data_IF_932708021099
#
_entry.id   IF_932708021099
#
_cell.length_a   1.000
_cell.length_b   1.000
_cell.length_c   1.000
_cell.angle_alpha   90.00
_cell.angle_beta   90.00
_cell.angle_gamma   90.00
#
_symmetry.space_group_name_H-M   'P 1'
#
loop_
_entity.id
_entity.type
_entity.pdbx_description
1 polymer ?
#
# COMPACT_ATOMS: atom_id res chain seq x y z
N UNK A 1 -1.44 -17.85 6.16
CA UNK A 1 -1.71 -16.43 6.36
C UNK A 1 -2.71 -15.62 6.20
N UNK A 2 -3.44 -16.80 4.76
CA UNK A 2 -5.49 -16.20 4.51
C UNK A 2 -5.90 -16.03 5.91
N UNK A 3 -5.55 -16.77 7.31
CA UNK A 3 -6.42 -16.69 8.30
C UNK A 3 -6.79 -15.50 9.27
N UNK A 4 -5.85 -14.39 8.59
CA UNK A 4 -6.28 -13.06 8.52
C UNK A 4 -7.20 -12.56 7.60
N UNK A 5 -7.99 -12.87 7.41
CA UNK A 5 -8.79 -12.06 5.99
C UNK A 5 -10.04 -11.98 6.53
N UNK A 6 -9.90 -10.89 6.81
CA UNK A 6 -10.87 -9.83 7.51
C UNK A 6 -12.57 -9.85 6.93
N UNK A 7 -12.96 -10.00 7.55
CA UNK A 7 -14.29 -9.86 7.99
C UNK A 7 -14.77 -8.62 7.73
N UNK A 8 -15.85 -8.38 6.97
CA UNK A 8 -16.92 -7.91 6.75
C UNK A 8 -18.20 -8.26 7.32
N UNK A 9 -18.65 -7.69 8.22
CA UNK A 9 -19.68 -7.86 8.79
C UNK A 9 -21.22 -7.68 7.51
N UNK A 10 -20.76 -7.29 6.14
CA UNK A 10 -22.06 -6.88 5.28
C UNK A 10 -21.66 -7.81 4.56
N UNK A 11 -20.68 -8.94 4.33
CA UNK A 11 -20.29 -9.75 3.79
C UNK A 11 -21.62 -10.73 3.27
N UNK A 12 -22.70 -10.67 2.33
CA UNK A 12 -23.60 -12.00 2.14
C UNK A 12 -22.76 -12.55 1.31
N UNK A 13 -22.79 -14.26 1.85
CA UNK A 13 -21.37 -15.05 1.20
C UNK A 13 -21.90 -15.85 0.36
N UNK A 14 -21.35 -15.18 -1.08
CA UNK A 14 -20.93 -16.24 -1.46
C UNK A 14 -19.66 -16.48 -1.95
N UNK A 15 -19.37 -17.22 -0.81
CA UNK A 15 -18.23 -17.68 -0.57
C UNK A 15 -17.32 -18.12 -1.62
N UNK A 16 -15.93 -17.20 -1.84
CA UNK A 16 -15.15 -17.80 -2.68
C UNK A 16 -14.96 -18.99 -3.33
N UNK A 17 -14.66 -19.62 -4.57
CA UNK A 17 -14.85 -21.17 -4.48
C UNK A 17 -13.12 -21.52 -4.05
N UNK A 18 -12.19 -20.94 -4.07
CA UNK A 18 -10.90 -20.80 -3.53
C UNK A 18 -10.95 -21.25 -1.84
N UNK A 19 -12.08 -20.49 -0.74
CA UNK A 19 -12.14 -20.46 0.35
C UNK A 19 -12.89 -22.02 1.20
N UNK A 20 -14.00 -22.29 -0.11
CA UNK A 20 -14.56 -23.22 -0.04
C UNK A 20 -13.60 -24.84 -0.40
N UNK A 21 -12.50 -24.66 -0.93
CA UNK A 21 -11.45 -25.29 -1.16
C UNK A 21 -10.22 -25.50 -0.39
N UNK A 22 -9.60 -24.30 0.31
CA UNK A 22 -8.88 -24.31 1.51
C UNK A 22 -9.37 -24.36 2.90
N UNK A 23 -10.33 -24.50 3.24
CA UNK A 23 -11.11 -23.99 4.43
C UNK A 23 -11.83 -25.67 4.90
N UNK A 24 -11.50 -26.39 5.88
CA UNK A 24 -11.98 -27.56 6.52
C UNK A 24 -13.32 -27.54 6.55
N UNK A 25 -14.26 -28.30 6.72
CA UNK A 25 -15.69 -28.23 6.68
C UNK A 25 -15.75 -27.96 8.82
N UNK A 26 -14.39 -28.81 8.97
CA UNK A 26 -14.81 -28.53 10.27
C UNK A 26 -13.94 -27.31 10.90
N UNK A 27 -13.59 -26.62 10.19
CA UNK A 27 -13.74 -25.38 10.97
C UNK A 27 -14.15 -24.24 10.93
N UNK A 28 -15.16 -24.60 9.76
CA UNK A 28 -16.58 -23.54 9.48
C UNK A 28 -17.49 -23.78 10.37
N UNK A 29 -17.82 -25.53 11.08
CA UNK A 29 -18.95 -25.74 11.92
C UNK A 29 -18.56 -25.36 13.39
N UNK A 30 -17.35 -24.65 13.88
CA UNK A 30 -17.15 -25.07 15.22
C UNK A 30 -18.22 -23.84 16.15
N UNK A 31 -18.55 -22.71 15.49
CA UNK A 31 -19.52 -21.78 16.10
C UNK A 31 -20.85 -21.06 15.34
N UNK A 32 -21.88 -20.67 16.11
CA UNK A 32 -22.51 -19.84 14.49
C UNK A 32 -21.75 -18.12 15.21
N UNK A 33 -21.49 -18.06 13.85
CA UNK A 33 -20.90 -16.76 13.77
C UNK A 33 -19.34 -16.65 13.57
N UNK A 34 -19.08 -17.69 13.58
CA UNK A 34 -17.57 -17.53 13.60
C UNK A 34 -17.22 -18.14 11.91
N UNK A 35 -17.83 -18.69 11.34
CA UNK A 35 -17.76 -18.61 9.86
C UNK A 35 -18.05 -17.23 9.51
N UNK A 36 -18.63 -16.51 9.15
CA UNK A 36 -19.22 -15.39 9.15
C UNK A 36 -18.09 -14.41 9.85
N UNK A 37 -17.39 -14.70 10.80
CA UNK A 37 -16.69 -13.84 11.08
C UNK A 37 -14.96 -13.98 10.44
N UNK A 38 -15.00 -15.39 10.01
CA UNK A 38 -13.75 -15.76 9.18
C UNK A 38 -13.81 -15.53 8.25
N UNK A 39 -15.32 -15.53 7.10
CA UNK A 39 -15.52 -14.74 5.76
C UNK A 39 -15.20 -13.47 5.80
N UNK A 40 -15.39 -12.93 6.63
CA UNK A 40 -15.45 -11.20 6.35
C UNK A 40 -13.94 -10.75 6.40
N UNK A 41 -12.88 -11.51 7.36
CA UNK A 41 -11.58 -11.92 7.60
C UNK A 41 -11.27 -11.86 6.13
N UNK A 42 -11.50 -13.05 5.45
CA UNK A 42 -11.12 -13.55 3.93
C UNK A 42 -11.55 -12.43 3.33
N UNK A 43 -12.43 -11.78 3.20
CA UNK A 43 -13.03 -10.56 2.43
C UNK A 43 -11.97 -9.34 2.06
N UNK A 44 -12.06 -8.92 3.14
CA UNK A 44 -10.89 -7.59 3.23
C UNK A 44 -9.12 -7.80 3.61
N UNK A 45 -8.86 -9.14 3.76
CA UNK A 45 -7.04 -9.28 3.27
C UNK A 45 -7.65 -9.51 1.64
N UNK A 46 -8.48 -10.64 0.76
CA UNK A 46 -8.22 -10.64 -0.37
C UNK A 46 -8.26 -8.75 -1.29
N UNK A 47 -9.08 -8.34 -1.19
CA UNK A 47 -9.78 -6.72 -1.08
C UNK A 47 -8.25 -5.51 -0.51
N UNK A 48 -7.08 -5.84 0.09
CA UNK A 48 -5.79 -5.54 0.30
C UNK A 48 -5.35 -6.01 -0.26
N UNK A 49 -5.18 -7.66 -0.43
CA UNK A 49 -4.53 -8.52 -1.68
C UNK A 49 -4.52 -7.47 -3.32
N UNK A 50 -5.31 -7.66 -3.49
CA UNK A 50 -6.00 -6.54 -4.73
C UNK A 50 -5.70 -5.22 -5.15
N UNK A 51 -5.99 -5.01 -4.14
CA UNK A 51 -5.82 -3.36 -4.28
C UNK A 51 -3.74 -3.26 -3.75
N UNK A 52 -3.11 -3.89 -3.43
CA UNK A 52 -1.68 -3.86 -3.69
C UNK A 52 -1.46 -4.45 -5.06
N UNK A 53 -2.51 -5.70 -5.41
CA UNK A 53 -1.59 -5.67 -7.23
C UNK A 53 -2.64 -4.86 -8.10
N UNK A 54 -2.89 -3.49 -7.80
CA UNK A 54 -3.50 -2.02 -8.44
C UNK A 54 -4.55 -2.60 -9.07
N UNK A 55 -5.41 -3.53 -8.63
CA UNK A 55 -6.70 -3.18 -9.14
C UNK A 55 -7.61 -2.29 -8.94
N UNK A 56 -8.26 -1.73 -9.80
CA UNK A 56 -8.98 -0.81 -9.59
C UNK A 56 -9.85 -0.49 -8.79
N UNK A 57 -10.36 0.52 -8.07
CA UNK A 57 -11.27 1.18 -6.96
C UNK A 57 -13.12 0.40 -7.78
N UNK A 58 -12.90 0.90 -8.42
CA UNK A 58 -14.53 0.21 -9.73
C UNK A 58 -14.20 -1.19 -9.65
N UNK A 59 -13.13 -1.82 -10.05
CA UNK A 59 -13.37 -3.21 -9.65
C UNK A 59 -13.24 -4.11 -8.92
N UNK A 60 -12.84 -3.42 -7.56
CA UNK A 60 -13.00 -4.18 -6.25
C UNK A 60 -14.30 -3.60 -6.22
N UNK A 61 -15.35 -2.39 -5.85
CA UNK A 61 -16.35 -2.59 -5.79
C UNK A 61 -17.74 -3.48 -6.72
N UNK A 62 -17.02 -3.74 -8.23
CA UNK A 62 -17.93 -4.42 -8.89
C UNK A 62 -17.71 -6.08 -8.37
N UNK A 63 -16.78 -6.58 -7.80
CA UNK A 63 -16.11 -8.05 -7.13
C UNK A 63 -16.61 -8.52 -6.07
N UNK A 64 -16.18 -7.38 -5.24
CA UNK A 64 -16.08 -7.46 -3.96
C UNK A 64 -17.50 -6.70 -2.99
N UNK A 65 -18.28 -6.36 -3.89
CA UNK A 65 -19.62 -5.45 -3.19
C UNK A 65 -18.94 -4.43 -2.24
N UNK A 66 -18.18 -3.78 -2.41
CA UNK A 66 -17.21 -3.00 -1.25
C UNK A 66 -17.44 -1.50 -1.75
N UNK A 67 -17.51 -0.62 -0.81
CA UNK A 67 -17.25 1.09 -1.16
C UNK A 67 -16.05 1.44 -1.32
N UNK A 68 -15.63 2.95 -1.63
CA UNK A 68 -14.65 3.33 -2.18
C UNK A 68 -13.51 3.55 -0.36
N UNK A 69 -14.92 3.68 0.40
CA UNK A 69 -14.65 3.85 1.80
C UNK A 69 -14.10 2.95 2.68
N UNK A 70 -14.77 1.65 1.99
CA UNK A 70 -14.48 0.76 2.85
C UNK A 70 -12.96 0.23 2.46
N UNK A 71 -12.87 0.59 1.22
CA UNK A 71 -11.34 0.09 0.81
C UNK A 71 -10.44 0.79 1.81
N UNK A 72 -10.74 2.29 1.84
CA UNK A 72 -9.78 3.25 2.33
C UNK A 72 -9.41 2.90 3.75
N UNK A 73 -10.88 2.63 4.19
CA UNK A 73 -10.42 2.49 5.74
C UNK A 73 -9.80 1.38 6.12
N UNK A 74 -9.99 0.17 5.36
CA UNK A 74 -9.02 -1.13 5.12
C UNK A 74 -7.46 -1.12 5.56
N UNK A 75 -7.86 -0.23 3.98
CA UNK A 75 -5.70 0.22 4.07
C UNK A 75 -5.83 1.20 5.24
N UNK A 76 -5.97 2.08 5.38
CA UNK A 76 -5.67 2.74 6.79
C UNK A 76 -5.70 2.01 7.99
N UNK A 77 -6.32 0.92 8.41
CA UNK A 77 -6.10 0.34 9.89
C UNK A 77 -4.90 -1.05 9.39
N UNK A 78 -5.02 -1.57 8.29
CA UNK A 78 -3.96 -2.87 8.13
C UNK A 78 -2.71 -1.76 8.04
N UNK A 79 -2.30 -0.52 7.55
CA UNK A 79 -1.13 0.17 7.36
C UNK A 79 -0.96 1.03 9.47
N UNK A 80 -1.73 0.74 9.65
CA UNK A 80 -1.93 0.83 11.53
C UNK A 80 -0.99 -0.14 12.03
N UNK A 81 -1.77 -1.30 11.48
CA UNK A 81 -1.56 -3.13 12.37
C UNK A 81 -0.06 -3.00 11.55
N UNK A 82 0.44 -3.05 10.69
CA UNK A 82 1.93 -3.06 10.25
C UNK A 82 3.06 -2.52 10.42
N UNK A 83 2.36 -0.61 10.87
CA UNK A 83 3.61 -0.05 11.80
C UNK A 83 3.84 -0.42 13.09
N UNK A 84 2.60 -0.98 13.76
CA UNK A 84 2.55 -1.89 15.31
C UNK A 84 3.81 -2.86 15.40
N UNK A 85 3.66 -3.54 14.63
CA UNK A 85 4.28 -4.75 14.64
C UNK A 85 5.63 -4.22 14.23
N UNK A 86 6.03 -3.91 13.23
CA UNK A 86 7.51 -3.30 13.16
C UNK A 86 7.69 -2.83 14.47
N UNK A 87 7.33 -1.58 15.01
CA UNK A 87 7.74 -1.12 15.98
C UNK A 87 7.16 -2.29 17.12
N UNK A 88 6.98 -3.32 17.65
CA UNK A 88 7.08 -4.37 18.29
C UNK A 88 8.43 -5.16 18.22
N UNK A 89 8.53 -5.16 17.02
CA UNK A 89 9.80 -6.19 16.65
C UNK A 89 10.97 -5.05 16.85
N UNK A 90 11.24 -3.88 16.45
CA UNK A 90 12.20 -3.10 16.99
C UNK A 90 12.39 -2.72 18.42
N UNK A 91 11.47 -3.02 19.23
CA UNK A 91 11.39 -2.13 20.66
C UNK A 91 11.37 -3.45 21.92
N UNK A 92 11.10 -4.68 21.21
CA UNK A 92 11.01 -5.38 22.38
C UNK A 92 12.52 -6.48 22.62
N UNK A 93 12.82 -6.81 23.55
CA UNK A 93 13.95 -6.85 24.03
C UNK A 93 14.45 -8.49 24.48
N UNK A 94 12.87 -9.39 23.81
CA UNK A 94 13.09 -10.72 24.07
C UNK A 94 13.69 -11.27 22.75
N UNK A 95 14.38 -10.57 21.83
CA UNK A 95 15.23 -11.44 20.51
C UNK A 95 16.57 -11.41 21.22
N UNK A 96 16.61 -12.53 20.70
CA UNK A 96 18.56 -12.60 21.00
C UNK A 96 19.04 -12.15 20.30
N UNK A 97 20.33 -11.44 20.37
CA UNK A 97 21.39 -10.71 19.25
C UNK A 97 21.08 -11.78 17.85
N UNK A 98 21.02 -13.03 18.03
CA UNK A 98 21.69 -14.32 16.98
C UNK A 98 20.54 -13.68 16.46
N UNK A 99 18.95 -13.07 16.75
CA UNK A 99 17.79 -12.97 15.71
C UNK A 99 18.02 -11.85 15.11
N UNK A 100 18.65 -10.74 15.97
CA UNK A 100 18.97 -9.28 15.09
C UNK A 100 19.11 -9.68 13.60
N UNK A 101 19.89 -10.60 12.88
CA UNK A 101 19.38 -10.00 11.33
C UNK A 101 17.94 -10.56 10.62
N UNK A 102 17.19 -11.60 10.83
CA UNK A 102 16.30 -12.14 11.17
C UNK A 102 15.19 -10.92 11.18
N UNK A 103 15.44 -10.31 12.58
CA UNK A 103 14.40 -9.43 12.98
C UNK A 103 13.96 -8.11 11.97
N UNK A 104 15.46 -7.89 12.02
CA UNK A 104 15.69 -6.36 10.47
C UNK A 104 15.15 -6.90 9.13
N UNK A 105 15.21 -8.24 8.94
CA UNK A 105 14.65 -8.20 7.19
C UNK A 105 13.41 -8.64 7.56
N UNK A 106 12.56 -8.83 8.55
CA UNK A 106 11.21 -8.93 8.77
C UNK A 106 10.38 -7.46 8.65
N UNK A 107 11.09 -6.59 9.24
CA UNK A 107 10.72 -5.07 9.75
C UNK A 107 11.29 -4.65 8.27
N UNK A 108 11.82 -5.10 7.52
CA UNK A 108 12.42 -4.26 5.74
C UNK A 108 11.26 -4.48 5.14
N UNK A 109 10.27 -6.18 5.30
CA UNK A 109 9.03 -6.28 4.67
C UNK A 109 7.89 -6.31 4.93
N UNK A 110 7.59 -6.22 6.04
CA UNK A 110 6.91 -4.82 6.99
C UNK A 110 6.92 -3.63 6.40
N UNK A 111 7.56 -2.97 6.12
CA UNK A 111 7.76 -1.87 5.91
C UNK A 111 7.43 -1.36 4.11
N UNK A 112 7.65 -2.76 3.71
CA UNK A 112 7.78 -2.46 1.99
C UNK A 112 6.14 -2.89 1.85
N UNK A 113 5.72 -4.01 2.65
CA UNK A 113 4.33 -4.08 2.44
C UNK A 113 3.35 -2.85 3.27
N UNK A 114 3.58 -2.38 4.05
CA UNK A 114 3.37 -1.29 4.25
C UNK A 114 2.92 0.17 3.22
N UNK A 115 4.04 -0.25 2.56
CA UNK A 115 3.98 1.30 1.54
C UNK A 115 3.69 0.16 0.35
N UNK A 116 3.26 -0.57 -0.15
CA UNK A 116 2.72 -1.49 -0.51
C UNK A 116 0.90 -1.20 -0.46
N UNK A 117 0.47 -1.62 0.49
CA UNK A 117 -0.74 -1.10 1.06
C UNK A 117 -0.95 0.30 0.85
N UNK A 118 -0.44 1.30 0.97
CA UNK A 118 -0.67 2.85 1.62
C UNK A 118 -0.91 3.10 0.01
N UNK A 119 0.13 2.76 -1.02
CA UNK A 119 -0.31 3.48 -2.29
C UNK A 119 -0.75 2.34 -2.91
N UNK A 120 -1.56 1.11 -3.07
CA UNK A 120 -2.06 0.42 -3.69
C UNK A 120 -1.48 0.26 -4.91
N UNK A 121 0.08 -0.37 -4.63
CA UNK A 121 0.68 -0.81 -5.99
C UNK A 121 1.82 -2.20 -5.28
N UNK A 122 2.66 -2.25 -6.59
CA UNK A 122 3.80 -3.41 -6.37
C UNK A 122 5.31 -2.55 -6.58
N UNK A 123 6.07 -3.61 -5.77
CA UNK A 123 7.16 -3.06 -5.52
C UNK A 123 7.97 -1.93 -6.27
N UNK A 124 7.70 -3.18 -7.87
CA UNK A 124 8.46 -2.12 -8.87
C UNK A 124 7.88 -0.24 -8.75
N UNK A 125 7.17 0.01 -8.55
CA UNK A 125 6.48 1.19 -8.96
C UNK A 125 6.73 1.99 -7.07
N UNK A 126 7.15 1.45 -5.90
CA UNK A 126 7.24 2.26 -4.52
C UNK A 126 8.17 3.52 -5.05
N UNK A 127 9.29 3.45 -5.84
CA UNK A 127 9.81 4.44 -6.04
C UNK A 127 9.72 5.42 -6.72
N UNK A 128 8.54 5.56 -7.44
CA UNK A 128 7.36 6.37 -8.03
C UNK A 128 6.43 7.24 -7.66
N UNK A 129 5.70 6.29 -7.02
CA UNK A 129 4.87 6.48 -6.22
C UNK A 129 4.92 7.21 -4.93
N UNK A 130 6.20 7.31 -4.16
CA UNK A 130 6.78 8.29 -3.13
C UNK A 130 7.13 9.70 -3.98
N UNK A 131 6.85 9.60 -5.28
CA UNK A 131 7.15 11.67 -5.76
C UNK A 131 5.89 12.35 -5.72
N UNK A 132 5.59 13.18 -5.26
CA UNK A 132 4.16 13.87 -5.34
C UNK A 132 3.88 14.20 -6.29
N UNK A 133 2.46 14.06 -6.79
CA UNK A 133 1.48 14.02 -8.13
C UNK A 133 2.37 12.89 -8.67
N UNK A 134 3.07 11.63 -8.34
CA UNK A 134 2.50 10.32 -8.67
C UNK A 134 1.95 9.72 -8.20
N UNK A 135 0.83 9.26 -8.33
CA UNK A 135 -0.05 8.56 -7.96
C UNK A 135 -0.17 6.83 -9.04
N UNK A 136 -0.67 5.73 -8.72
CA UNK A 136 -0.06 4.23 -8.96
C UNK A 136 -0.20 4.37 -9.96
N UNK A 137 -1.50 4.98 -10.75
CA UNK A 137 -1.74 5.11 -12.18
C UNK A 137 -0.81 5.88 -13.50
N UNK A 138 0.28 7.26 -12.45
CA UNK A 138 0.78 7.82 -13.50
C UNK A 138 2.04 6.90 -13.13
N UNK A 139 2.19 6.03 -11.95
CA UNK A 139 3.80 5.28 -11.73
C UNK A 139 3.77 4.20 -12.72
N UNK A 140 2.41 3.90 -12.85
CA UNK A 140 1.95 1.98 -14.01
C UNK A 140 2.73 2.84 -15.14
N UNK A 141 2.16 4.06 -15.50
CA UNK A 141 2.28 4.63 -16.86
C UNK A 141 3.78 4.81 -17.09
N UNK A 142 4.53 5.80 -16.48
CA UNK A 142 6.31 5.55 -16.24
C UNK A 142 6.73 4.19 -16.43
N UNK A 143 6.12 3.59 -15.83
CA UNK A 143 6.95 1.75 -15.94
C UNK A 143 6.87 1.23 -17.05
N UNK A 144 5.97 1.32 -17.55
CA UNK A 144 5.22 0.92 -18.90
C UNK A 144 6.13 1.57 -19.92
N UNK A 145 7.03 2.78 -20.18
CA UNK A 145 7.70 3.28 -20.79
C UNK A 145 9.42 3.07 -20.67
N UNK A 146 9.96 1.91 -19.32
CA UNK A 146 10.86 2.04 -19.30
C UNK A 146 11.47 2.98 -17.94
N UNK A 147 10.46 3.50 -17.54
CA UNK A 147 11.04 5.39 -16.21
C UNK A 147 10.58 4.28 -15.08
N UNK A 148 11.54 3.87 -14.33
CA UNK A 148 11.61 3.24 -12.93
C UNK A 148 11.84 3.82 -11.65
N UNK A 149 12.79 4.54 -11.97
CA UNK A 149 12.96 5.01 -10.94
C UNK A 149 13.20 7.04 -11.20
N UNK A 150 12.94 7.55 -10.27
CA UNK A 150 13.19 9.21 -10.21
C UNK A 150 13.52 9.75 -11.06
N UNK A 151 15.14 9.42 -11.23
CA UNK A 151 16.17 9.61 -11.89
C UNK A 151 15.95 9.44 -13.93
N UNK A 152 14.86 8.08 -14.14
CA UNK A 152 15.13 8.20 -14.99
C UNK A 152 13.54 8.75 -16.07
N UNK A 153 12.80 9.26 -14.46
CA UNK A 153 11.56 10.63 -15.21
C UNK A 153 12.51 11.48 -15.72
N UNK A 154 13.51 12.11 -15.14
CA UNK A 154 14.60 13.35 -15.00
C UNK A 154 15.18 13.54 -16.36
N UNK A 155 15.66 11.84 -17.14
CA UNK A 155 16.63 11.99 -18.23
C UNK A 155 15.54 11.28 -19.50
N UNK A 156 14.31 11.22 -19.41
CA UNK A 156 13.34 10.77 -20.38
C UNK A 156 13.49 11.66 -21.61
N UNK A 157 12.99 10.67 -22.70
CA UNK A 157 13.64 11.35 -24.14
C UNK A 157 12.49 12.32 -24.50
N UNK A 158 12.71 12.84 -25.58
CA UNK A 158 11.64 14.07 -25.98
C UNK A 158 10.34 13.14 -26.28
N UNK A 159 10.46 11.93 -27.05
CA UNK A 159 9.57 10.85 -27.52
C UNK A 159 8.76 10.43 -26.53
N UNK A 160 9.11 10.02 -25.34
CA UNK A 160 8.62 9.91 -24.13
C UNK A 160 7.61 10.66 -23.59
N UNK A 161 8.37 11.96 -23.53
CA UNK A 161 7.70 13.39 -22.95
C UNK A 161 6.42 13.39 -24.15
N UNK A 162 6.20 13.68 -25.23
CA UNK A 162 5.69 13.99 -26.00
C UNK A 162 4.34 13.03 -25.87
N UNK A 163 4.79 11.23 -25.56
CA UNK A 163 4.09 10.41 -25.36
C UNK A 163 2.99 10.66 -24.05
N UNK A 164 3.49 11.66 -23.09
CA UNK A 164 3.49 11.34 -21.91
C UNK A 164 2.15 12.63 -21.84
N UNK A 165 2.18 13.41 -22.85
CA UNK A 165 1.80 14.86 -22.69
C UNK A 165 0.22 14.78 -23.77
N UNK A 166 0.57 13.41 -24.47
CA UNK A 166 -0.84 13.39 -25.51
C UNK A 166 -1.60 12.62 -24.74
N UNK A 167 -1.52 11.90 -23.05
CA UNK A 167 -2.60 11.10 -22.73
C UNK A 167 -2.99 12.22 -21.34
N UNK A 168 -4.46 11.41 -21.28
CA UNK A 168 -5.02 12.13 -20.58
C UNK A 168 -4.55 12.63 -19.24
N UNK A 169 -4.56 13.91 -18.21
CA UNK A 169 -4.17 13.45 -16.81
C UNK A 169 -3.11 13.90 -16.95
N UNK A 170 -2.23 14.15 -18.21
CA UNK A 170 -0.72 14.61 -17.80
C UNK A 170 -0.46 16.17 -19.06
N UNK A 171 0.14 16.88 -18.64
CA UNK A 171 -0.38 18.21 -18.93
C UNK A 171 1.25 18.51 -18.57
N UNK A 172 1.94 19.97 -19.47
CA UNK A 172 3.36 20.46 -19.03
C UNK A 172 3.53 20.90 -17.40
N UNK A 173 2.59 21.68 -17.17
CA UNK A 173 2.57 22.04 -15.80
C UNK A 173 2.84 21.05 -14.39
N UNK A 174 2.20 19.96 -14.87
CA UNK A 174 2.44 18.86 -14.13
C UNK A 174 3.57 18.02 -14.25
N UNK A 175 4.09 18.33 -15.47
CA UNK A 175 5.32 17.22 -15.36
C UNK A 175 6.32 18.33 -14.68
N UNK A 176 6.58 19.42 -14.95
CA UNK A 176 7.79 20.35 -14.19
C UNK A 176 7.46 20.28 -12.47
N UNK A 177 5.85 20.30 -12.27
CA UNK A 177 6.33 20.35 -10.96
C UNK A 177 6.89 18.37 -10.38
N UNK A 178 6.55 17.51 -11.18
CA UNK A 178 7.21 16.53 -11.06
C UNK A 178 8.25 16.29 -10.89
N UNK A 179 9.12 17.18 -11.79
CA UNK A 179 10.52 16.69 -12.12
C UNK A 179 10.98 17.92 -10.87
N UNK A 180 10.50 18.99 -10.66
CA UNK A 180 10.65 20.16 -8.81
C UNK A 180 10.71 18.85 -7.93
N UNK A 181 9.80 18.05 -7.79
CA UNK A 181 9.88 17.07 -6.67
C UNK A 181 11.14 16.39 -6.65
N UNK A 182 10.89 15.51 -7.69
CA UNK A 182 12.43 14.54 -8.06
C UNK A 182 13.90 15.44 -7.60
N UNK A 183 13.95 16.49 -8.34
CA UNK A 183 15.12 17.47 -7.29
C UNK A 183 15.33 17.22 -6.04
N UNK A 184 13.70 18.01 -5.51
CA UNK A 184 14.28 17.33 -4.24
C UNK A 184 14.35 16.64 -3.61
N UNK A 185 13.68 15.56 -3.82
CA UNK A 185 13.64 13.99 -2.80
C UNK A 185 15.41 13.36 -3.65
N UNK A 186 15.63 14.02 -4.66
CA UNK A 186 17.16 13.16 -4.89
C UNK A 186 18.10 14.14 -3.91
N UNK A 187 17.47 15.39 -3.75
CA UNK A 187 18.38 16.60 -2.64
C UNK A 187 18.83 15.97 -1.55
N UNK A 188 17.06 15.84 -0.83
CA UNK A 188 17.30 14.62 0.56
C UNK A 188 17.95 14.00 0.35
N UNK A 189 17.67 12.66 -0.49
CA UNK A 189 18.86 11.80 -0.23
C UNK A 189 19.42 11.56 -0.15
N UNK A 190 20.63 12.88 -1.10
CA UNK A 190 21.75 12.86 -0.86
C UNK A 190 22.89 13.55 0.45
N UNK A 191 21.56 14.33 1.20
CA UNK A 191 22.06 15.11 2.32
C UNK A 191 21.86 13.95 3.43
N UNK A 192 20.86 12.58 3.64
CA UNK A 192 20.20 11.95 4.48
C UNK A 192 20.53 10.90 3.65
N UNK A 193 21.57 9.94 3.16
CA UNK A 193 21.23 8.70 2.88
C UNK A 193 19.88 7.64 3.23
N UNK A 194 19.75 7.73 4.87
CA UNK A 194 19.49 6.72 5.89
C UNK A 194 17.90 7.01 6.57
N UNK A 195 17.93 8.37 5.70
CA UNK A 195 16.42 8.83 5.77
C UNK A 195 15.30 8.28 5.10
N UNK A 196 14.18 7.62 5.36
CA UNK A 196 12.87 6.95 4.68
C UNK A 196 12.40 8.12 3.68
N UNK A 197 12.06 7.73 2.47
CA UNK A 197 11.82 9.10 1.79
C UNK A 197 10.06 9.00 1.80
N UNK A 198 10.02 9.77 2.76
CA UNK A 198 8.33 9.94 3.16
C UNK A 198 7.55 11.06 2.70
N UNK A 199 6.63 11.14 2.30
CA UNK A 199 6.07 12.78 1.42
C UNK A 199 6.24 13.48 2.83
N UNK A 200 6.01 14.64 2.62
CA UNK A 200 5.39 15.57 3.54
C UNK A 200 3.99 14.90 4.16
N UNK A 201 3.32 15.08 2.93
CA UNK A 201 1.65 14.98 3.50
C UNK A 201 1.33 13.78 3.98
N UNK A 202 2.47 12.60 4.45
CA UNK A 202 2.73 11.22 4.95
C UNK A 202 2.93 11.42 6.74
N UNK A 203 3.24 13.13 6.85
CA UNK A 203 3.56 12.99 7.95
C UNK A 203 2.10 12.75 9.14
N UNK A 204 2.33 12.19 10.18
CA UNK A 204 1.03 11.92 11.14
C UNK A 204 1.14 13.53 11.34
N UNK A 205 -0.52 13.82 11.36
CA UNK A 205 -1.24 14.73 11.70
C UNK A 205 -0.73 14.98 13.44
N UNK A 206 0.16 15.73 13.45
CA UNK A 206 0.13 16.24 14.83
C UNK A 206 -0.70 16.56 15.28
N UNK A 207 -1.55 15.84 16.30
CA UNK A 207 -3.08 16.02 16.99
C UNK A 207 -2.90 17.58 17.73
N UNK A 208 -3.77 17.98 16.95
CA UNK A 208 -4.46 19.30 16.79
C UNK A 208 -4.88 18.44 18.95
N UNK A 209 -4.54 19.41 19.74
CA UNK A 209 -4.89 19.37 21.02
C UNK A 209 -6.38 20.21 20.92
N UNK A 210 -7.38 19.56 20.78
CA UNK A 210 -8.29 20.98 21.28
C UNK A 210 -7.46 21.43 22.75
N UNK A 211 -7.77 22.66 22.87
CA UNK A 211 -8.04 23.45 24.32
C UNK A 211 -9.55 23.83 24.25
N UNK A 212 -9.91 23.09 25.05
CA UNK A 212 -11.15 23.28 24.86
C UNK A 212 -11.08 23.10 26.53
N UNK A 213 -11.40 24.84 26.90
CA UNK A 213 -12.16 25.10 28.52
C UNK A 213 -13.58 24.96 28.58
#
# INVERSE_FOLDING_TARGET
>A
FVSLWAKSADMEVNSPTWLKANATEDELLIEPGYAEALLSDVKSAWMVEEWTEETTLRQLEETLDVSPGDVHHRVDLMGWLLAGAQHVLLTDDVFAEEHLPVVADIVQQLSTLQQRVRHGCKTDLLQLVNIRHVGRQRARELAAMGLREPKDVLKMSNKNRETLLAKRGWGPVLLEKIHTEIHRVLKRAAANPSAPVIRDDDAPLAGERREDD
#
